data_IF_933104384494
#
_entry.id   IF_933104384494
#
_cell.length_a   1.000
_cell.length_b   1.000
_cell.length_c   1.000
_cell.angle_alpha   90.00
_cell.angle_beta   90.00
_cell.angle_gamma   90.00
#
_symmetry.space_group_name_H-M   'P 1'
#
loop_
_entity.id
_entity.type
_entity.pdbx_description
1 polymer ?
#
# COMPACT_ATOMS: atom_id res chain seq x y z
N UNK A 1 12.83 29.12 -12.57
CA UNK A 1 13.76 27.79 -12.90
C UNK A 1 13.54 27.03 -13.68
N UNK A 2 14.16 26.56 -14.61
CA UNK A 2 13.34 25.19 -15.19
C UNK A 2 13.76 23.66 -14.50
N UNK A 3 13.62 23.18 -14.12
CA UNK A 3 13.85 21.88 -13.56
C UNK A 3 14.17 20.71 -15.02
N UNK A 4 15.02 19.88 -14.54
CA UNK A 4 15.01 18.73 -15.13
C UNK A 4 14.31 17.88 -15.53
N UNK A 5 13.34 17.91 -16.47
CA UNK A 5 12.03 17.11 -16.58
C UNK A 5 12.29 16.13 -17.64
N UNK A 6 11.65 14.83 -17.21
CA UNK A 6 12.01 13.54 -17.87
C UNK A 6 11.05 13.69 -19.01
N UNK A 7 11.47 14.16 -20.31
CA UNK A 7 10.12 14.32 -21.29
C UNK A 7 10.61 12.94 -22.13
N UNK A 8 9.76 12.05 -21.30
CA UNK A 8 9.13 10.93 -22.29
C UNK A 8 8.22 11.02 -23.21
N UNK A 9 8.62 11.07 -24.29
CA UNK A 9 7.85 10.98 -25.40
C UNK A 9 6.22 10.28 -25.38
N UNK A 10 6.30 9.63 -24.61
CA UNK A 10 4.85 8.82 -24.68
C UNK A 10 4.95 8.03 -23.06
N UNK A 11 3.45 7.73 -22.75
CA UNK A 11 3.50 7.35 -21.60
C UNK A 11 3.48 7.62 -20.01
N UNK A 12 4.03 9.17 -19.48
CA UNK A 12 4.57 9.45 -18.60
C UNK A 12 3.46 9.39 -17.55
N UNK A 13 2.35 10.12 -18.04
CA UNK A 13 0.89 9.73 -16.77
C UNK A 13 -0.03 8.32 -16.78
N UNK A 14 0.59 7.38 -18.27
CA UNK A 14 0.24 6.05 -17.68
C UNK A 14 1.40 5.42 -16.80
N UNK A 15 2.60 5.76 -16.74
CA UNK A 15 3.22 5.46 -15.57
C UNK A 15 2.96 5.85 -13.89
N UNK A 16 2.53 7.26 -14.23
CA UNK A 16 1.71 7.73 -12.70
C UNK A 16 0.53 6.88 -12.47
N UNK A 17 -0.65 6.96 -12.94
CA UNK A 17 -1.59 6.21 -13.39
C UNK A 17 -0.95 4.52 -12.88
N UNK A 18 -0.52 3.68 -13.50
CA UNK A 18 -0.29 2.17 -13.06
C UNK A 18 0.25 2.26 -11.39
N UNK A 19 1.25 2.46 -11.25
CA UNK A 19 1.84 2.42 -10.20
C UNK A 19 1.00 3.18 -8.82
N UNK A 20 0.11 4.44 -8.99
CA UNK A 20 -0.90 5.07 -7.93
C UNK A 20 -2.38 4.09 -7.92
N UNK A 21 -2.82 3.71 -8.91
CA UNK A 21 -3.63 2.88 -9.19
C UNK A 21 -3.46 1.47 -8.06
N UNK A 22 -2.22 0.64 -8.22
CA UNK A 22 -1.29 -0.43 -7.61
C UNK A 22 -1.66 -0.18 -5.84
N UNK A 23 -0.84 1.05 -5.85
CA UNK A 23 -0.58 1.74 -4.45
C UNK A 23 -2.37 1.78 -3.85
N UNK A 24 -3.11 2.38 -4.54
CA UNK A 24 -4.31 2.57 -3.54
C UNK A 24 -4.88 1.85 -3.84
N UNK A 25 -5.32 0.66 -4.36
CA UNK A 25 -5.63 -0.74 -4.25
C UNK A 25 -5.17 -1.15 -2.91
N UNK A 26 -4.03 -1.27 -3.07
CA UNK A 26 -3.44 -2.28 -1.81
C UNK A 26 -3.69 -1.41 -0.44
N UNK A 27 -3.90 0.23 -0.34
CA UNK A 27 -3.80 1.06 0.64
C UNK A 27 -5.71 0.67 0.97
N UNK A 28 -6.33 0.34 0.42
CA UNK A 28 -8.08 -0.18 0.81
C UNK A 28 -8.22 -1.16 1.75
N UNK A 29 -7.08 -2.68 1.51
CA UNK A 29 -6.67 -3.62 2.41
C UNK A 29 -5.96 -3.18 3.46
N UNK A 30 -5.23 -2.33 3.39
CA UNK A 30 -4.62 -1.44 4.64
C UNK A 30 -5.51 -1.23 5.72
N UNK A 31 -6.41 -0.27 5.24
CA UNK A 31 -7.11 -0.02 6.38
C UNK A 31 -8.10 -0.65 6.36
N UNK A 32 -8.93 -1.57 5.82
CA UNK A 32 -10.20 -2.18 5.75
C UNK A 32 -9.75 -3.51 6.80
N UNK A 33 -8.80 -4.26 6.52
CA UNK A 33 -7.92 -5.25 7.11
C UNK A 33 -6.91 -4.87 8.37
N UNK A 34 -6.89 -3.72 8.57
CA UNK A 34 -5.77 -3.30 9.95
C UNK A 34 -6.93 -3.27 10.95
N UNK A 35 -8.53 -2.80 10.46
CA UNK A 35 -9.55 -2.60 11.42
C UNK A 35 -10.19 -4.45 11.70
N UNK A 36 -10.41 -5.04 10.41
CA UNK A 36 -10.93 -6.80 10.75
C UNK A 36 -9.36 -7.52 11.60
N UNK A 37 -8.61 -7.20 11.64
CA UNK A 37 -7.16 -7.99 12.66
C UNK A 37 -7.78 -7.92 13.80
N UNK A 38 -7.97 -6.45 14.64
CA UNK A 38 -7.97 -6.29 15.66
C UNK A 38 -9.67 -7.18 16.06
N UNK A 39 -10.54 -6.43 15.69
CA UNK A 39 -11.76 -7.42 15.50
C UNK A 39 -11.91 -8.76 15.97
N UNK A 40 -10.96 -9.17 14.74
CA UNK A 40 -10.96 -11.06 14.45
C UNK A 40 -9.85 -11.33 16.00
N UNK A 41 -9.08 -10.78 16.67
CA UNK A 41 -8.43 -10.60 17.07
C UNK A 41 -9.43 -10.86 18.60
N UNK A 42 -9.82 -9.50 19.00
CA UNK A 42 -11.23 -9.55 20.06
C UNK A 42 -12.00 -10.50 20.33
N UNK A 43 -12.73 -10.83 19.17
CA UNK A 43 -13.33 -11.76 19.19
C UNK A 43 -12.69 -13.48 19.46
N UNK A 44 -11.56 -13.76 18.93
CA UNK A 44 -10.45 -14.80 19.58
C UNK A 44 -10.41 -15.00 20.47
N UNK A 45 -10.26 -14.14 21.07
CA UNK A 45 -9.86 -13.85 22.95
C UNK A 45 -11.17 -14.04 23.91
N UNK A 46 -12.41 -13.31 23.66
CA UNK A 46 -13.73 -13.28 24.14
C UNK A 46 -13.93 -14.84 23.78
N UNK A 47 -13.73 -15.34 22.67
CA UNK A 47 -14.28 -17.01 22.84
C UNK A 47 -13.31 -18.04 23.21
N UNK A 48 -12.34 -17.82 23.53
CA UNK A 48 -11.39 -18.68 24.33
C UNK A 48 -10.41 -18.98 23.02
N UNK A 49 -10.54 -18.84 21.38
CA UNK A 49 -10.54 -19.79 20.84
C UNK A 49 -9.12 -19.51 20.09
N UNK A 50 -7.95 -20.53 20.16
CA UNK A 50 -6.88 -20.88 20.10
C UNK A 50 -6.63 -20.64 18.55
N UNK A 51 -7.48 -21.38 18.27
CA UNK A 51 -7.14 -22.17 16.42
C UNK A 51 -7.27 -20.90 15.78
N UNK A 52 -8.71 -20.04 16.13
CA UNK A 52 -7.95 -18.46 15.16
C UNK A 52 -7.51 -17.69 15.36
N UNK A 53 -6.41 -17.67 16.84
CA UNK A 53 -5.46 -16.80 17.04
C UNK A 53 -4.50 -17.49 16.33
N UNK A 54 -4.46 -18.51 16.03
CA UNK A 54 -2.87 -19.30 15.84
C UNK A 54 -2.87 -18.72 13.71
N UNK A 55 -4.25 -18.97 13.43
CA UNK A 55 -4.32 -18.79 11.88
C UNK A 55 -4.23 -17.19 11.84
N UNK A 56 -5.09 -16.51 12.84
CA UNK A 56 -4.32 -14.53 12.81
C UNK A 56 -3.38 -14.58 12.70
N UNK A 57 -2.48 -15.20 13.77
CA UNK A 57 -0.94 -14.51 13.68
C UNK A 57 -0.11 -15.13 12.37
N UNK A 58 -0.72 -16.23 11.54
CA UNK A 58 0.11 -16.55 9.95
C UNK A 58 -0.67 -15.38 9.62
N UNK A 59 -1.65 -15.15 9.52
CA UNK A 59 -2.28 -14.03 8.32
C UNK A 59 -1.65 -13.01 8.63
N UNK A 60 -1.91 -12.03 9.65
CA UNK A 60 -0.91 -10.92 9.71
C UNK A 60 0.49 -10.56 9.45
N UNK A 61 0.73 -11.81 9.33
CA UNK A 61 2.25 -11.51 8.40
C UNK A 61 2.05 -11.44 7.22
N UNK A 62 1.51 -12.23 6.20
CA UNK A 62 0.96 -12.14 5.25
C UNK A 62 0.40 -10.47 5.13
N UNK A 63 -0.44 -10.17 5.45
CA UNK A 63 -1.09 -9.05 5.57
C UNK A 63 -0.13 -7.70 5.42
N UNK A 64 0.91 -7.61 6.53
CA UNK A 64 1.58 -6.22 7.35
C UNK A 64 2.48 -6.70 6.18
N UNK A 65 3.20 -7.63 5.27
CA UNK A 65 4.13 -7.41 4.02
C UNK A 65 3.58 -7.16 3.25
N UNK A 66 2.24 -7.47 2.79
CA UNK A 66 1.07 -6.94 1.43
C UNK A 66 0.87 -5.40 1.79
N UNK A 67 0.52 -4.74 2.75
CA UNK A 67 -0.19 -3.98 3.17
C UNK A 67 0.85 -3.05 3.27
N UNK A 68 2.10 -2.59 4.60
CA UNK A 68 3.13 -2.08 5.07
C UNK A 68 4.12 -1.71 4.06
N UNK A 69 4.74 -3.31 3.74
CA UNK A 69 6.40 -3.26 3.04
C UNK A 69 5.23 -2.73 1.53
N UNK A 70 4.66 -3.33 0.85
CA UNK A 70 4.88 -3.25 -0.47
C UNK A 70 4.16 -1.81 -0.53
N UNK A 71 3.12 -1.50 0.37
CA UNK A 71 2.26 0.00 0.29
C UNK A 71 3.27 1.07 0.33
N UNK A 72 4.83 0.82 1.56
CA UNK A 72 5.99 2.22 1.56
C UNK A 72 6.54 1.94 0.33
N UNK A 73 6.55 0.95 -0.49
CA UNK A 73 7.32 0.79 -1.48
C UNK A 73 6.71 1.44 -2.43
N UNK A 74 5.68 1.31 -3.00
CA UNK A 74 4.92 1.60 -3.61
C UNK A 74 4.49 3.13 -3.44
N UNK A 75 4.12 3.46 -2.66
CA UNK A 75 4.03 5.01 -2.15
C UNK A 75 5.47 6.04 -1.91
N UNK A 76 6.41 5.30 -2.12
CA UNK A 76 7.55 6.33 -2.51
C UNK A 76 8.00 6.28 -3.89
N UNK A 77 7.59 5.30 -4.11
CA UNK A 77 7.61 4.96 -5.67
C UNK A 77 7.01 5.62 -6.90
N UNK A 78 5.38 6.22 -5.80
CA UNK A 78 4.68 7.15 -6.73
C UNK A 78 5.60 8.67 -6.55
N UNK A 79 6.31 9.12 -5.27
CA UNK A 79 6.60 10.97 -5.45
C UNK A 79 7.62 10.36 -6.26
N UNK A 80 8.53 9.47 -6.28
CA UNK A 80 9.80 9.21 -7.12
C UNK A 80 8.91 9.67 -8.55
N UNK A 81 8.44 9.26 -9.24
CA UNK A 81 7.71 9.35 -10.42
C UNK A 81 6.81 10.33 -10.96
N UNK A 82 6.33 11.03 -10.11
CA UNK A 82 5.54 12.16 -9.87
C UNK A 82 7.27 13.23 -10.00
N UNK A 83 7.94 13.40 -9.25
CA UNK A 83 9.25 13.88 -9.46
C UNK A 83 10.01 14.37 -10.91
N UNK A 84 10.08 13.19 -11.18
CA UNK A 84 10.83 12.65 -12.40
C UNK A 84 9.87 13.26 -13.86
N UNK A 85 8.67 13.53 -13.52
CA UNK A 85 8.31 13.86 -14.65
C UNK A 85 7.10 14.69 -14.55
N UNK A 86 7.22 15.24 -13.58
CA UNK A 86 5.96 16.91 -13.50
C UNK A 86 7.04 17.15 -11.68
N UNK A 87 8.38 17.78 -11.65
CA UNK A 87 8.88 18.40 -10.79
C UNK A 87 8.16 19.46 -10.40
N UNK A 88 7.30 20.26 -10.75
CA UNK A 88 6.40 21.73 -10.47
C UNK A 88 5.19 21.12 -9.80
N UNK A 89 4.83 19.21 -9.90
CA UNK A 89 4.12 19.49 -8.91
C UNK A 89 4.42 18.85 -7.19
N UNK A 90 5.04 18.95 -7.33
CA UNK A 90 5.78 18.73 -5.07
C UNK A 90 6.75 19.70 -5.01
#
# INVERSE_FOLDING_TARGET
>A
MNYPVWDVSFGAGLLIAIVSITHVFVSHFAVGGGLFLVLTEKKAYRENDAALLNWLKTHTRFFVLLTVVFGAISGVGIWFTIALIHPSAT
#
